data_IF_126246441490
#
_entry.id   IF_126246441490
#
_cell.length_a   1.000
_cell.length_b   1.000
_cell.length_c   1.000
_cell.angle_alpha   90.00
_cell.angle_beta   90.00
_cell.angle_gamma   90.00
#
_symmetry.space_group_name_H-M   'P 1'
#
loop_
_entity.id
_entity.type
_entity.pdbx_description
1 polymer ?
#
# COMPACT_ATOMS: atom_id res chain seq x y z
N UNK A 1 4.37 30.03 32.49
CA UNK A 1 5.45 29.48 32.86
C UNK A 1 5.32 27.99 31.56
N UNK A 2 7.17 28.07 31.42
CA UNK A 2 7.29 27.40 29.80
C UNK A 2 6.58 26.09 29.44
N UNK A 3 5.49 25.73 28.93
CA UNK A 3 5.77 24.21 28.55
C UNK A 3 6.43 24.38 26.59
N UNK A 4 7.38 24.93 26.52
CA UNK A 4 8.00 25.29 24.81
C UNK A 4 9.03 24.25 24.65
N UNK A 5 9.73 23.28 25.61
CA UNK A 5 11.00 22.69 25.60
C UNK A 5 10.28 20.95 25.68
N UNK A 6 9.23 20.80 26.01
CA UNK A 6 8.24 19.34 25.54
C UNK A 6 7.71 19.53 23.83
N UNK A 7 6.94 20.29 23.91
CA UNK A 7 6.73 20.73 22.44
C UNK A 7 7.54 20.60 21.43
N UNK A 8 8.85 21.42 21.39
CA UNK A 8 10.04 21.65 20.49
C UNK A 8 10.48 20.11 20.78
N UNK A 9 10.75 19.25 21.22
CA UNK A 9 11.42 17.51 21.54
C UNK A 9 10.64 17.07 20.53
N UNK A 10 9.36 16.97 20.81
CA UNK A 10 7.88 16.49 20.16
C UNK A 10 7.91 16.49 18.95
N UNK A 11 8.36 17.73 18.11
CA UNK A 11 7.98 18.10 16.91
C UNK A 11 9.71 17.89 16.27
N UNK A 12 10.19 17.96 17.15
CA UNK A 12 11.71 17.01 16.23
C UNK A 12 11.69 15.74 15.93
N UNK A 13 11.42 15.33 16.86
CA UNK A 13 11.28 13.44 16.77
C UNK A 13 10.04 13.26 15.98
N UNK A 14 8.99 13.85 15.60
CA UNK A 14 7.98 13.84 14.63
C UNK A 14 8.44 14.03 13.49
N UNK A 15 9.25 14.95 12.78
CA UNK A 15 9.79 15.58 11.40
C UNK A 15 10.91 14.65 11.51
N UNK A 16 12.10 13.71 12.37
CA UNK A 16 12.92 12.78 11.73
C UNK A 16 12.01 11.43 11.18
N UNK A 17 11.11 11.26 11.78
CA UNK A 17 9.57 10.25 11.61
C UNK A 17 9.08 10.00 10.09
N UNK A 18 9.34 11.37 9.60
CA UNK A 18 8.11 11.69 9.24
C UNK A 18 9.15 12.58 7.30
N UNK A 19 10.49 12.66 7.92
CA UNK A 19 11.92 12.50 6.45
C UNK A 19 11.84 10.90 6.28
N UNK A 20 11.85 9.59 6.89
CA UNK A 20 12.17 8.90 6.47
C UNK A 20 11.20 7.62 6.01
N UNK A 21 9.59 8.73 6.23
CA UNK A 21 8.88 7.73 6.11
C UNK A 21 8.47 7.77 4.34
N UNK A 22 8.75 8.57 3.47
CA UNK A 22 8.80 8.45 2.00
C UNK A 22 9.41 7.53 1.27
N UNK A 23 10.72 7.22 2.56
CA UNK A 23 11.62 6.29 1.69
C UNK A 23 11.19 4.84 1.97
N UNK A 24 10.44 4.65 3.62
CA UNK A 24 9.31 3.99 4.19
C UNK A 24 8.12 3.24 3.03
N UNK A 25 7.70 4.26 2.62
CA UNK A 25 6.70 3.86 1.59
C UNK A 25 7.18 3.71 0.54
N UNK A 26 8.06 4.27 -0.07
CA UNK A 26 8.39 3.53 -1.72
C UNK A 26 9.35 2.21 -1.52
N UNK A 27 9.59 1.80 -0.51
CA UNK A 27 10.48 0.59 -0.18
C UNK A 27 9.09 -0.83 0.25
N UNK A 28 7.89 -0.08 0.81
CA UNK A 28 6.75 -0.99 0.95
C UNK A 28 5.94 -1.15 -0.30
N UNK A 29 5.38 0.04 -1.35
CA UNK A 29 5.42 -0.18 -2.47
C UNK A 29 6.01 -0.72 -3.20
N UNK A 30 7.21 -0.75 -3.27
CA UNK A 30 8.34 -2.07 -4.44
C UNK A 30 7.96 -3.49 -3.70
N UNK A 31 8.23 -4.03 -2.61
CA UNK A 31 8.18 -5.30 -1.63
C UNK A 31 6.70 -5.32 -1.96
N UNK A 32 5.60 -4.85 -2.06
CA UNK A 32 3.96 -4.70 -2.47
C UNK A 32 3.77 -5.63 -3.88
N UNK A 33 4.36 -4.28 -4.65
CA UNK A 33 4.73 -4.60 -6.34
C UNK A 33 5.08 -6.26 -6.20
N UNK A 34 6.46 -6.56 -6.12
CA UNK A 34 7.15 -7.24 -5.86
C UNK A 34 6.48 -8.61 -5.99
N UNK A 35 5.94 -8.78 -4.81
CA UNK A 35 5.33 -9.40 -4.14
C UNK A 35 4.13 -10.10 -5.38
N UNK A 36 3.20 -9.10 -5.57
CA UNK A 36 2.16 -8.83 -6.21
C UNK A 36 2.67 -10.16 -7.64
N UNK A 37 3.62 -9.44 -8.36
CA UNK A 37 4.21 -9.47 -9.79
C UNK A 37 4.72 -11.09 -9.72
N UNK A 38 5.61 -11.44 -8.56
CA UNK A 38 6.34 -12.40 -8.18
C UNK A 38 5.08 -13.65 -8.44
N UNK A 39 4.20 -13.22 -7.21
CA UNK A 39 3.07 -14.36 -7.49
C UNK A 39 2.40 -14.71 -8.61
N UNK A 40 2.19 -13.62 -9.22
CA UNK A 40 1.61 -13.77 -10.68
C UNK A 40 2.02 -14.52 -11.73
N UNK A 41 3.79 -14.76 -11.25
CA UNK A 41 4.27 -15.07 -12.42
C UNK A 41 4.10 -16.94 -12.24
N UNK A 42 4.34 -17.07 -10.41
CA UNK A 42 5.10 -18.22 -9.79
C UNK A 42 3.81 -18.95 -9.38
N UNK A 43 2.38 -18.98 -8.99
CA UNK A 43 1.55 -19.53 -8.72
C UNK A 43 0.02 -18.88 -9.86
N UNK A 44 0.36 -18.48 -11.09
CA UNK A 44 -0.41 -17.92 -12.07
C UNK A 44 -2.11 -18.60 -11.83
N UNK A 45 -2.58 -19.92 -11.29
CA UNK A 45 -3.94 -20.26 -10.94
C UNK A 45 -4.40 -19.42 -9.87
N UNK A 46 -3.21 -18.62 -8.72
CA UNK A 46 -4.10 -17.99 -8.29
C UNK A 46 -4.04 -16.68 -7.78
N UNK A 47 -3.10 -15.92 -9.36
CA UNK A 47 -3.02 -14.25 -9.01
C UNK A 47 -2.97 -14.18 -10.71
N UNK A 48 -3.55 -14.54 -11.53
CA UNK A 48 -3.67 -14.40 -12.81
C UNK A 48 -5.07 -15.09 -13.70
N UNK A 49 -5.99 -13.99 -13.45
CA UNK A 49 -7.16 -14.42 -14.05
C UNK A 49 -7.45 -14.52 -15.34
N UNK A 50 -6.64 -14.14 -16.16
CA UNK A 50 -6.18 -14.58 -17.50
C UNK A 50 -5.72 -15.75 -17.66
N UNK A 51 -4.98 -16.76 -16.42
CA UNK A 51 -4.60 -18.03 -16.60
C UNK A 51 -5.86 -19.21 -16.71
N UNK A 52 -6.48 -18.09 -15.52
CA UNK A 52 -7.98 -19.18 -14.93
C UNK A 52 -8.87 -18.99 -15.71
N UNK A 53 -9.21 -18.22 -16.51
CA UNK A 53 -10.09 -18.20 -17.82
C UNK A 53 -10.00 -19.12 -19.01
N UNK A 54 -8.30 -18.94 -19.24
CA UNK A 54 -7.80 -19.86 -20.56
C UNK A 54 -8.10 -21.22 -20.19
N UNK A 55 -7.96 -21.89 -18.65
CA UNK A 55 -7.76 -23.10 -17.99
C UNK A 55 -9.37 -23.57 -18.53
N UNK A 56 -10.48 -22.67 -17.70
CA UNK A 56 -11.47 -23.08 -17.84
C UNK A 56 -12.15 -23.07 -19.15
N UNK A 57 -11.63 -22.82 -20.12
CA UNK A 57 -11.91 -22.39 -21.73
C UNK A 57 -11.58 -23.48 -22.16
N UNK A 58 -10.50 -23.87 -21.84
CA UNK A 58 -10.07 -25.51 -22.32
C UNK A 58 -11.22 -26.66 -21.81
N UNK A 59 -11.52 -26.59 -20.71
CA UNK A 59 -12.33 -27.58 -20.34
C UNK A 59 -11.64 -28.46 -19.50
N UNK A 60 -10.73 -28.01 -18.61
CA UNK A 60 -9.96 -28.73 -17.39
C UNK A 60 -9.99 -28.24 -16.26
N UNK A 61 -11.44 -27.97 -15.76
CA UNK A 61 -11.92 -27.86 -14.73
C UNK A 61 -13.58 -27.93 -14.86
N UNK A 62 -13.75 -28.94 -14.31
CA UNK A 62 -15.02 -29.24 -13.95
C UNK A 62 -15.41 -29.11 -12.39
N UNK A 63 -16.19 -29.11 -11.95
CA UNK A 63 -16.92 -28.23 -10.74
C UNK A 63 -16.86 -27.09 -10.69
N UNK A 64 -18.02 -26.31 -10.99
CA UNK A 64 -18.77 -25.29 -11.54
C UNK A 64 -18.23 -24.51 -10.23
N UNK A 65 -18.54 -25.09 -8.74
CA UNK A 65 -17.94 -24.53 -7.70
C UNK A 65 -16.75 -24.02 -7.20
N UNK A 66 -15.60 -24.85 -7.59
CA UNK A 66 -14.23 -24.85 -7.94
C UNK A 66 -14.06 -23.42 -8.69
N UNK A 67 -14.64 -23.44 -10.07
CA UNK A 67 -14.23 -22.48 -11.39
C UNK A 67 -14.34 -20.83 -10.88
N UNK A 68 -15.61 -20.83 -9.95
CA UNK A 68 -16.05 -19.62 -9.63
C UNK A 68 -15.05 -18.88 -8.63
N UNK A 69 -14.59 -19.93 -7.53
CA UNK A 69 -13.67 -19.33 -6.76
C UNK A 69 -12.03 -19.15 -7.27
N UNK A 70 -11.99 -19.45 -8.44
CA UNK A 70 -10.84 -19.73 -8.87
C UNK A 70 -10.42 -18.39 -9.39
N UNK A 71 -11.80 -17.73 -9.93
CA UNK A 71 -11.74 -16.77 -10.87
C UNK A 71 -11.73 -15.47 -9.96
N UNK A 72 -12.63 -15.76 -8.78
CA UNK A 72 -12.52 -15.35 -7.18
C UNK A 72 -11.34 -14.37 -6.69
N UNK A 73 -10.84 -15.59 -6.75
CA UNK A 73 -9.32 -15.65 -5.81
C UNK A 73 -8.33 -14.78 -6.75
N UNK A 74 -8.08 -14.28 -7.56
CA UNK A 74 -7.02 -13.21 -8.59
C UNK A 74 -7.28 -12.38 -8.29
N UNK A 75 -9.12 -12.21 -8.27
CA UNK A 75 -9.61 -10.55 -8.60
C UNK A 75 -9.21 -9.70 -6.52
N UNK A 76 -9.75 -11.00 -5.59
CA UNK A 76 -9.82 -10.28 -4.54
C UNK A 76 -8.53 -10.57 -4.28
N UNK A 77 -7.61 -11.10 -4.96
CA UNK A 77 -5.84 -10.84 -4.26
C UNK A 77 -5.60 -9.30 -4.79
N UNK A 78 -5.96 -8.72 -5.94
CA UNK A 78 -5.64 -7.60 -6.78
C UNK A 78 -6.08 -6.83 -6.39
N UNK A 79 -7.60 -6.67 -5.71
CA UNK A 79 -8.24 -5.47 -5.28
C UNK A 79 -8.00 -5.59 -3.72
N UNK A 80 -7.54 -6.55 -3.03
CA UNK A 80 -6.37 -6.21 -1.49
C UNK A 80 -5.21 -5.36 -1.94
N UNK A 81 -4.45 -5.62 -3.06
CA UNK A 81 -3.12 -5.37 -3.93
C UNK A 81 -2.88 -3.61 -3.11
N UNK A 82 -4.02 -3.07 -4.42
CA UNK A 82 -4.74 -1.97 -4.80
C UNK A 82 -5.31 -1.14 -3.13
N UNK A 83 -6.32 -1.64 -2.77
CA UNK A 83 -6.56 -1.18 -1.26
C UNK A 83 -5.11 -1.08 -0.26
N UNK A 84 -4.35 -1.81 -0.42
CA UNK A 84 -3.06 -1.80 0.28
C UNK A 84 -2.61 -0.56 -0.02
N UNK A 85 -2.14 -0.94 -1.94
CA UNK A 85 -1.42 0.48 -2.68
C UNK A 85 -1.99 1.88 -2.08
N UNK A 86 -3.20 1.86 -2.12
CA UNK A 86 -4.10 2.84 -1.60
C UNK A 86 -3.60 3.61 -0.16
N UNK A 87 -3.78 3.00 0.90
CA UNK A 87 -3.25 2.73 2.33
C UNK A 87 -2.19 3.26 2.48
N UNK A 88 -0.98 3.04 1.39
CA UNK A 88 0.44 3.74 1.60
C UNK A 88 0.43 5.11 0.78
N UNK A 89 0.14 5.09 -0.05
CA UNK A 89 -0.66 6.98 -0.57
C UNK A 89 -1.14 7.90 0.45
N UNK A 90 -2.10 7.02 0.87
CA UNK A 90 -3.22 8.21 1.70
C UNK A 90 -2.27 8.04 3.38
N UNK A 91 -1.41 6.80 3.70
CA UNK A 91 0.15 7.51 4.64
C UNK A 91 0.91 8.64 4.72
N UNK A 92 1.23 8.49 2.95
CA UNK A 92 2.17 9.25 2.85
C UNK A 92 1.70 10.74 2.07
N UNK A 93 0.30 10.93 1.82
CA UNK A 93 -0.14 12.82 1.97
C UNK A 93 -0.85 12.68 2.96
N UNK A 94 -0.88 11.96 4.26
CA UNK A 94 -1.13 12.69 5.44
C UNK A 94 0.60 12.85 6.36
N UNK A 95 1.15 12.55 5.76
CA UNK A 95 2.37 12.84 6.48
C UNK A 95 2.86 14.21 5.88
N UNK A 96 3.19 13.97 4.21
CA UNK A 96 2.85 15.44 3.52
C UNK A 96 2.11 16.73 3.76
N UNK A 97 1.02 16.23 4.54
CA UNK A 97 0.05 17.24 4.65
C UNK A 97 0.40 18.27 6.26
N UNK A 98 1.70 17.08 6.90
CA UNK A 98 1.88 17.12 7.86
C UNK A 98 3.02 18.34 8.14
N UNK A 99 3.87 17.85 7.18
CA UNK A 99 4.62 18.82 6.99
C UNK A 99 4.61 20.53 6.50
N UNK A 100 3.55 20.65 6.02
CA UNK A 100 2.20 21.85 5.97
C UNK A 100 2.31 22.34 6.40
N UNK A 101 1.63 21.77 7.18
CA UNK A 101 0.80 22.31 8.73
C UNK A 101 2.11 22.72 9.40
N UNK A 102 2.54 22.25 9.76
CA UNK A 102 4.05 22.34 10.34
C UNK A 102 4.85 23.87 10.21
N UNK A 103 5.09 23.89 8.38
CA UNK A 103 5.87 24.91 8.53
C UNK A 103 5.00 26.09 7.96
N UNK A 104 3.24 26.30 8.10
CA UNK A 104 2.46 27.48 8.19
C UNK A 104 2.72 27.88 9.41
N UNK A 105 2.67 27.27 10.88
CA UNK A 105 2.69 27.42 11.96
C UNK A 105 4.25 28.13 12.53
N UNK A 106 5.09 27.45 11.47
CA UNK A 106 6.36 27.97 12.22
C UNK A 106 6.69 29.73 11.33
N UNK A 107 5.82 29.83 10.41
CA UNK A 107 6.17 31.17 9.88
C UNK A 107 5.04 32.24 10.40
N UNK A 108 4.03 31.70 10.93
CA UNK A 108 3.15 32.76 11.67
C UNK A 108 3.87 32.87 13.13
N UNK A 109 4.81 32.72 13.44
CA UNK A 109 5.26 32.83 14.47
C UNK A 109 6.82 33.61 15.03
N UNK A 110 7.04 34.32 13.44
CA UNK A 110 7.84 35.56 13.53
C UNK A 110 6.95 36.72 13.91
#
# INVERSE_FOLDING_TARGET
MPRKVTDKAFVQQRQRFNSSWPMVGAILLLVVMGMGIGLAMSYPIMANPLYVISQLQAGQLDESTLETAAILLPIVFWMLIICLLLFVMLGWQMMNNEKRLLKILASQQR
#
